data_IF_323112287041
#
_entry.id   IF_323112287041
#
_cell.length_a   1.000
_cell.length_b   1.000
_cell.length_c   1.000
_cell.angle_alpha   90.00
_cell.angle_beta   90.00
_cell.angle_gamma   90.00
#
_symmetry.space_group_name_H-M   'P 1'
#
loop_
_entity.id
_entity.type
_entity.pdbx_description
1 polymer ?
#
# COMPACT_ATOMS: atom_id res chain seq x y z
N UNK A 1 17.44 8.06 -7.97
CA UNK A 1 16.53 9.42 -7.04
C UNK A 1 15.69 8.65 -5.81
N UNK A 2 15.12 7.21 -6.41
CA UNK A 2 14.29 6.57 -5.29
C UNK A 2 15.81 5.92 -4.30
N UNK A 3 16.40 6.37 -3.29
CA UNK A 3 17.28 5.84 -2.13
C UNK A 3 17.09 6.58 -0.68
N UNK A 4 17.33 5.75 0.11
CA UNK A 4 17.65 6.56 1.29
C UNK A 4 19.13 6.68 1.84
N UNK A 5 19.19 7.81 2.81
CA UNK A 5 20.77 7.94 3.30
C UNK A 5 20.84 7.31 4.71
N UNK A 6 22.13 7.70 5.49
CA UNK A 6 22.35 7.39 6.93
C UNK A 6 21.59 8.88 7.40
N UNK A 7 21.65 10.06 6.97
CA UNK A 7 21.12 11.13 7.38
C UNK A 7 19.39 11.28 7.28
N UNK A 8 19.20 10.13 6.82
CA UNK A 8 17.66 10.10 6.97
C UNK A 8 16.90 9.85 8.33
N UNK A 9 17.98 8.22 8.07
CA UNK A 9 17.97 7.51 9.53
C UNK A 9 18.02 8.48 11.05
N UNK A 10 19.08 8.94 10.75
CA UNK A 10 19.23 10.32 11.99
C UNK A 10 17.94 11.21 12.13
N UNK A 11 17.90 11.31 11.27
CA UNK A 11 16.52 12.12 11.33
C UNK A 11 14.96 11.85 12.16
N UNK A 12 14.72 10.53 12.56
CA UNK A 12 13.84 9.54 12.98
C UNK A 12 13.82 9.61 14.36
N UNK A 13 12.46 9.81 15.21
CA UNK A 13 12.11 9.59 16.35
C UNK A 13 12.41 8.60 17.40
N UNK A 14 12.68 8.31 18.53
CA UNK A 14 12.36 6.91 19.15
C UNK A 14 11.28 5.99 18.29
N UNK A 15 10.28 6.78 18.11
CA UNK A 15 8.99 5.58 18.04
C UNK A 15 8.88 5.39 16.79
N UNK A 16 9.67 6.11 15.37
CA UNK A 16 9.38 6.31 14.10
C UNK A 16 10.86 4.90 14.35
N UNK A 17 11.92 5.09 14.47
CA UNK A 17 13.17 4.43 14.53
C UNK A 17 12.83 2.50 15.16
N UNK A 18 11.96 2.60 16.07
CA UNK A 18 11.38 1.03 16.73
C UNK A 18 10.79 1.03 15.44
N UNK A 19 9.66 1.67 15.18
CA UNK A 19 8.89 0.63 14.09
C UNK A 19 9.93 0.67 13.00
N UNK A 20 10.78 0.95 12.93
CA UNK A 20 11.18 0.48 11.42
C UNK A 20 12.07 -0.42 11.61
N UNK A 21 12.76 -0.47 13.10
CA UNK A 21 13.28 -1.77 13.37
C UNK A 21 12.78 -2.60 13.49
N UNK A 22 11.08 -2.65 14.01
CA UNK A 22 10.11 -4.08 13.79
C UNK A 22 9.70 -4.07 12.03
N UNK A 23 9.40 -3.56 11.36
CA UNK A 23 9.23 -3.98 10.06
C UNK A 23 10.55 -4.35 9.30
N UNK A 24 11.28 -3.82 9.30
CA UNK A 24 12.69 -4.36 9.00
C UNK A 24 13.17 -5.96 9.21
N UNK A 25 12.78 -6.44 10.43
CA UNK A 25 12.31 -7.46 11.13
C UNK A 25 11.49 -8.32 10.35
N UNK A 26 10.11 -7.68 10.52
CA UNK A 26 9.19 -8.41 9.60
C UNK A 26 9.27 -8.74 7.90
N UNK A 27 9.71 -7.46 7.17
CA UNK A 27 10.44 -7.85 6.19
C UNK A 27 11.65 -8.65 5.36
N UNK A 28 12.28 -8.72 6.79
CA UNK A 28 13.28 -9.65 6.29
C UNK A 28 13.07 -11.52 6.63
N UNK A 29 11.92 -11.72 7.75
CA UNK A 29 11.34 -12.91 7.79
C UNK A 29 10.35 -13.48 6.52
N UNK A 30 9.71 -12.25 6.00
CA UNK A 30 8.66 -12.56 5.00
C UNK A 30 9.55 -12.94 3.51
N UNK A 31 10.72 -11.94 3.36
CA UNK A 31 11.81 -12.39 2.28
C UNK A 31 12.58 -14.03 2.36
N UNK A 32 12.12 -14.47 3.02
CA UNK A 32 12.56 -15.98 3.41
C UNK A 32 11.58 -16.93 3.75
N UNK A 33 10.58 -16.30 3.41
CA UNK A 33 9.36 -17.41 3.63
C UNK A 33 9.10 -17.86 4.72
N UNK A 34 9.03 -16.93 5.96
CA UNK A 34 8.97 -17.06 7.74
C UNK A 34 7.59 -16.13 8.06
N UNK A 35 7.73 -16.63 8.65
CA UNK A 35 6.24 -16.19 9.53
C UNK A 35 6.63 -14.73 10.13
N UNK A 36 5.78 -13.35 10.00
CA UNK A 36 6.03 -11.90 10.62
C UNK A 36 5.78 -12.34 12.38
N UNK A 37 5.10 -13.11 12.67
CA UNK A 37 4.38 -13.01 13.39
C UNK A 37 5.15 -13.74 14.51
N UNK A 38 6.67 -14.04 14.76
CA UNK A 38 7.89 -14.31 14.95
C UNK A 38 8.53 -13.09 15.59
N UNK A 39 7.72 -11.68 14.90
CA UNK A 39 8.60 -10.73 15.53
C UNK A 39 7.74 -10.12 16.80
N UNK A 40 8.11 -9.00 17.43
CA UNK A 40 6.98 -8.81 18.36
C UNK A 40 7.66 -7.48 18.48
N UNK A 41 7.10 -6.38 18.06
CA UNK A 41 7.51 -5.16 18.82
C UNK A 41 6.22 -3.85 19.35
N UNK A 42 6.42 -3.17 19.70
CA UNK A 42 5.25 -2.16 20.18
C UNK A 42 4.40 -2.14 21.61
N UNK A 43 5.38 -2.75 22.24
CA UNK A 43 4.90 -2.86 23.92
C UNK A 43 5.30 -1.39 24.46
N UNK A 44 4.33 -1.31 25.54
CA UNK A 44 4.37 0.06 26.35
C UNK A 44 5.82 0.11 26.83
N UNK A 45 6.30 1.09 26.51
CA UNK A 45 7.84 1.25 27.25
C UNK A 45 8.77 1.43 28.60
N UNK A 46 7.35 0.95 29.52
CA UNK A 46 7.27 1.29 31.06
C UNK A 46 6.84 -0.31 32.01
N UNK A 47 6.61 -1.02 30.92
CA UNK A 47 6.81 -2.67 31.67
C UNK A 47 8.15 -2.55 32.46
N UNK A 48 8.05 -3.21 33.83
CA UNK A 48 9.58 -2.81 34.81
C UNK A 48 10.70 -3.87 34.51
N UNK A 49 9.95 -4.98 33.40
CA UNK A 49 11.05 -6.60 33.31
C UNK A 49 12.36 -5.91 32.43
N UNK A 50 12.18 -4.82 31.92
CA UNK A 50 13.66 -4.27 30.88
C UNK A 50 13.76 -5.38 29.69
N UNK A 51 13.17 -5.41 28.69
CA UNK A 51 12.93 -5.90 27.72
C UNK A 51 13.43 -5.27 26.35
N UNK A 52 13.24 -6.05 25.61
CA UNK A 52 13.69 -5.59 24.20
C UNK A 52 12.74 -5.04 23.62
N UNK A 53 13.79 -3.50 22.42
CA UNK A 53 12.31 -2.86 21.86
C UNK A 53 11.59 -3.57 20.85
N UNK A 54 12.92 -4.60 20.17
CA UNK A 54 11.82 -5.68 18.92
C UNK A 54 12.61 -7.13 19.20
N UNK A 55 11.85 -8.01 19.44
CA UNK A 55 12.22 -9.18 19.18
C UNK A 55 12.14 -10.05 17.95
N UNK A 56 12.58 -11.02 17.93
CA UNK A 56 12.54 -12.42 16.90
C UNK A 56 12.77 -13.64 17.31
N UNK A 57 11.95 -14.28 17.38
CA UNK A 57 11.68 -16.15 17.98
C UNK A 57 11.16 -16.74 17.25
N UNK A 58 12.10 -17.63 16.75
CA UNK A 58 11.77 -18.61 15.04
C UNK A 58 11.80 -20.17 15.58
N UNK A 59 11.29 -21.19 15.82
CA UNK A 59 11.56 -22.00 15.92
C UNK A 59 12.65 -22.72 15.90
N UNK A 60 13.43 -23.87 16.68
CA UNK A 60 14.74 -24.73 16.14
C UNK A 60 14.19 -25.40 15.03
N UNK A 61 15.51 -25.55 14.64
CA UNK A 61 16.00 -26.16 12.85
C UNK A 61 15.58 -25.28 11.56
N UNK A 62 15.48 -24.34 12.03
CA UNK A 62 15.62 -22.67 10.88
C UNK A 62 16.54 -22.44 11.17
N UNK A 63 17.17 -21.95 9.65
CA UNK A 63 18.38 -21.50 9.47
C UNK A 63 17.92 -19.86 9.15
N UNK A 64 19.00 -18.83 9.54
CA UNK A 64 18.44 -17.42 9.23
C UNK A 64 19.99 -16.71 9.49
N UNK A 65 20.03 -15.82 8.50
CA UNK A 65 21.21 -15.16 8.32
C UNK A 65 21.66 -13.87 7.95
N UNK A 66 22.06 -12.91 7.88
CA UNK A 66 22.36 -11.24 7.48
C UNK A 66 21.87 -10.62 8.52
N UNK A 67 20.80 -9.59 8.23
CA UNK A 67 20.43 -8.73 9.74
C UNK A 67 19.76 -9.03 10.72
N UNK A 68 19.20 -10.16 10.54
CA UNK A 68 18.64 -11.29 11.74
C UNK A 68 19.42 -12.24 11.74
N UNK A 69 20.78 -12.56 12.57
CA UNK A 69 21.73 -13.35 12.45
C UNK A 69 21.27 -14.79 12.85
N UNK A 70 20.44 -14.62 14.48
CA UNK A 70 19.85 -16.34 14.99
C UNK A 70 18.56 -16.14 15.60
N UNK A 71 18.29 -17.49 15.52
CA UNK A 71 16.57 -17.76 15.80
C UNK A 71 16.02 -17.04 16.65
N UNK A 72 16.53 -16.62 17.64
CA UNK A 72 16.53 -15.76 19.11
C UNK A 72 17.32 -13.97 18.73
N UNK A 73 17.00 -13.25 18.39
CA UNK A 73 17.42 -12.53 17.97
C UNK A 73 16.93 -11.33 18.83
N UNK A 74 17.48 -10.38 19.96
CA UNK A 74 16.89 -9.52 20.49
C UNK A 74 17.30 -7.88 20.14
N UNK A 75 16.83 -6.97 19.31
CA UNK A 75 17.39 -5.50 19.27
C UNK A 75 16.69 -4.26 20.30
N UNK A 76 17.99 -3.62 20.84
CA UNK A 76 17.53 -2.54 21.68
C UNK A 76 17.68 -1.87 20.64
N UNK A 77 16.94 -0.55 20.89
CA UNK A 77 16.93 0.78 19.72
C UNK A 77 17.30 1.72 20.70
N UNK A 78 18.43 2.72 20.41
CA UNK A 78 18.74 3.79 21.12
C UNK A 78 18.70 5.35 20.01
N UNK A 79 18.05 5.89 20.07
CA UNK A 79 18.32 7.37 19.25
C UNK A 79 19.64 8.01 19.54
N UNK A 80 19.19 7.96 20.76
CA UNK A 80 21.13 9.00 20.97
C UNK A 80 22.43 7.91 20.42
N UNK A 81 23.48 8.53 20.53
CA UNK A 81 24.73 7.91 20.36
C UNK A 81 24.92 7.41 21.72
N UNK A 82 25.45 6.08 21.25
CA UNK A 82 25.73 4.90 22.23
C UNK A 82 27.65 4.88 22.31
N UNK A 83 28.10 5.76 23.22
CA UNK A 83 29.48 5.78 23.34
C UNK A 83 29.49 4.28 24.45
N UNK A 84 30.72 3.84 24.50
CA UNK A 84 31.24 2.37 25.50
C UNK A 84 30.56 2.69 26.84
N UNK A 85 30.70 4.02 27.49
CA UNK A 85 29.93 3.95 28.82
C UNK A 85 28.60 3.62 29.02
N UNK A 86 27.72 4.12 27.86
CA UNK A 86 26.92 4.34 27.43
C UNK A 86 25.88 2.76 27.26
N UNK A 87 26.44 1.64 26.44
CA UNK A 87 26.34 0.56 26.35
C UNK A 87 26.74 -0.27 27.38
N UNK A 88 27.62 -0.04 28.03
CA UNK A 88 27.86 -0.98 29.16
C UNK A 88 26.77 -0.39 30.43
N UNK A 89 26.51 0.69 30.97
CA UNK A 89 25.57 1.42 31.52
C UNK A 89 24.17 0.71 30.99
N UNK A 90 23.74 0.42 29.49
CA UNK A 90 22.45 -0.54 29.15
C UNK A 90 22.64 -1.69 29.76
N UNK A 91 23.40 -2.49 29.11
CA UNK A 91 23.79 -3.96 29.12
C UNK A 91 23.78 -4.31 30.93
N UNK A 92 24.28 -3.64 31.72
CA UNK A 92 24.29 -3.85 32.89
C UNK A 92 24.05 -2.63 33.77
N UNK A 93 22.62 -2.27 34.34
CA UNK A 93 22.05 -1.20 34.77
C UNK A 93 22.79 -1.91 36.56
N UNK A 94 23.32 -1.02 36.76
CA UNK A 94 23.76 -0.89 38.42
C UNK A 94 24.79 -2.43 38.69
N UNK A 95 25.51 -2.27 37.60
CA UNK A 95 26.30 -3.92 37.61
C UNK A 95 25.92 -5.24 37.02
N UNK A 96 24.61 -5.27 37.26
CA UNK A 96 24.04 -6.44 36.62
C UNK A 96 23.58 -6.75 35.57
N UNK A 97 24.02 -7.73 34.58
CA UNK A 97 23.34 -8.00 33.49
C UNK A 97 21.98 -7.63 33.62
N UNK A 98 21.15 -7.43 32.22
CA UNK A 98 19.69 -7.54 32.10
C UNK A 98 19.77 -8.88 32.45
N UNK A 99 18.26 -9.46 32.69
CA UNK A 99 17.76 -10.83 32.45
C UNK A 99 17.86 -11.60 31.16
N UNK A 100 17.23 -10.96 30.50
CA UNK A 100 17.14 -10.70 28.34
C UNK A 100 18.30 -11.13 27.76
N UNK A 101 19.62 -10.33 28.53
CA UNK A 101 20.38 -10.38 27.71
C UNK A 101 21.03 -12.51 27.69
N UNK A 102 21.25 -12.60 29.58
CA UNK A 102 21.18 -14.30 29.74
C UNK A 102 20.52 -14.89 29.23
N UNK A 103 18.95 -14.57 28.80
CA UNK A 103 18.22 -15.24 28.13
C UNK A 103 18.57 -15.92 26.51
N UNK A 104 19.19 -14.55 26.24
CA UNK A 104 19.55 -14.71 25.00
C UNK A 104 20.72 -15.43 24.85
N UNK A 105 21.55 -15.36 25.79
CA UNK A 105 22.96 -16.31 25.84
C UNK A 105 22.82 -17.78 25.89
N UNK A 106 21.57 -18.12 26.66
CA UNK A 106 21.31 -19.21 26.73
C UNK A 106 20.73 -20.16 25.86
N UNK A 107 19.70 -19.06 24.54
CA UNK A 107 19.21 -19.91 23.59
C UNK A 107 20.39 -19.89 22.30
N UNK A 108 21.84 -19.49 23.06
CA UNK A 108 22.76 -19.07 21.92
C UNK A 108 22.18 -18.43 20.53
N UNK A 109 21.55 -17.25 21.28
CA UNK A 109 20.63 -15.91 20.35
C UNK A 109 21.46 -14.70 20.12
N UNK A 110 21.17 -13.80 19.96
CA UNK A 110 21.59 -12.69 19.09
C UNK A 110 21.02 -10.93 20.20
N UNK A 111 21.95 -10.14 20.62
CA UNK A 111 22.03 -9.05 20.93
C UNK A 111 22.27 -7.87 20.29
N UNK A 112 21.66 -6.86 19.98
CA UNK A 112 21.77 -6.44 18.99
C UNK A 112 21.55 -4.81 19.66
N UNK A 113 22.78 -3.91 19.54
CA UNK A 113 22.19 -2.05 19.77
C UNK A 113 21.95 -1.87 18.85
N UNK A 114 20.91 -0.92 18.78
CA UNK A 114 20.90 -0.08 17.10
C UNK A 114 20.70 1.34 18.02
N UNK A 115 21.70 2.20 16.53
CA UNK A 115 21.33 3.34 17.08
C UNK A 115 21.27 4.43 16.15
N UNK A 116 20.50 5.12 15.58
CA UNK A 116 20.43 6.02 14.36
C UNK A 116 21.29 7.38 14.48
N UNK A 117 22.38 7.42 16.24
CA UNK A 117 23.21 8.32 15.60
C UNK A 117 24.65 8.13 16.19
N UNK A 118 25.65 9.29 16.32
CA UNK A 118 27.27 8.91 16.49
C UNK A 118 27.77 8.59 15.29
N UNK A 119 29.04 8.59 15.99
CA UNK A 119 29.99 7.98 14.66
C UNK A 119 30.03 6.78 14.09
N UNK A 120 30.05 6.79 12.49
CA UNK A 120 29.55 5.49 11.74
C UNK A 120 30.89 5.35 11.26
N UNK A 121 32.48 5.94 11.97
CA UNK A 121 34.16 5.32 11.44
C UNK A 121 34.15 3.89 12.27
N UNK A 122 34.73 3.04 11.42
CA UNK A 122 35.35 2.12 11.88
C UNK A 122 35.58 1.52 13.13
N UNK A 123 36.59 2.34 13.33
CA UNK A 123 37.22 2.63 14.88
C UNK A 123 36.34 3.21 15.66
N UNK A 124 35.26 4.19 15.85
CA UNK A 124 33.97 3.76 16.67
C UNK A 124 33.00 2.22 16.55
N UNK A 125 32.95 1.85 15.52
CA UNK A 125 32.00 1.04 15.61
C UNK A 125 32.76 -0.10 15.90
N UNK A 126 33.77 -0.83 16.33
CA UNK A 126 35.08 -1.59 17.02
C UNK A 126 34.68 -1.12 17.94
N UNK A 127 35.37 0.18 19.10
CA UNK A 127 35.15 0.48 20.27
C UNK A 127 33.29 -0.25 20.48
N UNK A 128 32.59 0.22 19.84
CA UNK A 128 31.36 0.12 20.59
C UNK A 128 31.03 -1.70 20.55
N UNK A 129 31.50 -2.50 19.52
CA UNK A 129 31.37 -4.15 19.31
C UNK A 129 32.39 -4.55 20.70
N UNK A 130 33.84 -4.26 20.86
CA UNK A 130 34.46 -4.28 21.81
C UNK A 130 33.37 -3.83 23.43
N UNK A 131 32.82 -3.26 23.24
CA UNK A 131 32.15 -2.59 24.90
C UNK A 131 31.23 -3.65 24.96
N UNK A 132 30.31 -4.03 23.84
CA UNK A 132 29.25 -4.77 23.83
C UNK A 132 29.85 -6.62 24.29
N UNK A 133 30.77 -7.43 23.59
CA UNK A 133 31.91 -7.83 24.41
C UNK A 133 32.40 -8.05 26.21
N UNK A 134 32.85 -6.67 26.10
CA UNK A 134 33.07 -6.66 27.21
C UNK A 134 32.01 -6.54 28.40
N UNK A 135 30.95 -5.99 27.77
CA UNK A 135 29.28 -6.29 29.35
C UNK A 135 29.31 -7.49 29.22
N UNK A 136 29.68 -8.50 28.60
CA UNK A 136 29.32 -10.02 28.67
C UNK A 136 30.36 -10.80 29.37
N UNK A 137 31.08 -10.08 30.39
CA UNK A 137 32.51 -10.89 31.23
C UNK A 137 31.37 -10.98 32.35
N UNK A 138 32.01 -12.87 32.83
CA UNK A 138 31.01 -13.33 33.70
C UNK A 138 29.50 -13.16 33.45
N UNK A 139 28.97 -13.18 32.24
CA UNK A 139 27.61 -14.18 31.53
C UNK A 139 27.77 -15.28 31.29
N UNK A 140 27.08 -16.34 31.35
CA UNK A 140 27.37 -17.66 31.62
C UNK A 140 26.50 -17.90 29.94
N UNK A 141 27.20 -18.93 29.04
CA UNK A 141 27.06 -19.40 27.34
C UNK A 141 27.27 -18.06 27.41
N UNK A 142 28.22 -16.36 27.30
CA UNK A 142 28.77 -15.37 26.32
C UNK A 142 29.01 -16.04 25.09
N UNK A 143 29.79 -17.17 25.06
CA UNK A 143 30.91 -17.14 23.85
C UNK A 143 29.62 -17.74 22.69
N UNK A 144 28.35 -18.57 23.04
CA UNK A 144 27.51 -18.88 22.34
C UNK A 144 26.60 -17.54 22.12
N UNK A 145 26.20 -16.52 22.52
CA UNK A 145 25.91 -15.26 22.61
C UNK A 145 26.16 -14.19 21.24
N UNK A 146 25.94 -14.04 19.98
CA UNK A 146 26.20 -13.34 19.10
C UNK A 146 26.06 -11.48 19.37
N UNK A 147 27.01 -10.76 18.96
CA UNK A 147 26.42 -9.65 19.53
C UNK A 147 26.61 -8.41 18.59
N UNK A 148 26.25 -7.58 17.97
CA UNK A 148 26.65 -6.79 17.05
C UNK A 148 26.05 -5.15 17.19
N UNK A 149 26.38 -4.47 16.64
CA UNK A 149 26.23 -2.70 16.92
C UNK A 149 25.50 -2.19 15.32
N UNK A 150 24.04 -1.73 14.76
CA UNK A 150 23.95 -1.35 13.70
C UNK A 150 23.67 0.21 14.52
N UNK A 151 24.66 0.79 13.48
CA UNK A 151 24.49 2.11 12.61
C UNK A 151 23.68 2.62 11.88
N UNK A 152 23.12 3.96 11.55
CA UNK A 152 22.72 4.11 10.74
C UNK A 152 23.20 4.15 9.14
N UNK A 153 24.05 3.87 9.04
CA UNK A 153 24.71 3.36 7.63
C UNK A 153 24.75 1.92 7.56
N UNK A 154 24.27 1.20 8.57
CA UNK A 154 23.92 -0.31 8.43
C UNK A 154 22.55 -0.51 8.28
N UNK A 155 21.72 0.56 8.69
CA UNK A 155 20.29 0.82 8.64
C UNK A 155 19.94 1.10 7.26
N UNK A 156 20.62 2.41 6.80
CA UNK A 156 20.16 3.12 5.66
C UNK A 156 20.50 1.35 4.61
N UNK A 157 21.56 0.80 4.35
CA UNK A 157 21.85 -0.71 3.76
C UNK A 157 20.63 -1.40 3.93
N UNK A 158 19.72 -1.88 4.92
CA UNK A 158 19.02 -2.68 5.51
C UNK A 158 17.92 -1.95 4.87
N UNK A 159 17.52 -1.08 5.09
CA UNK A 159 16.35 -0.84 4.57
C UNK A 159 15.82 -0.28 2.88
N UNK A 160 17.14 -0.31 2.47
CA UNK A 160 17.26 -0.16 0.68
C UNK A 160 16.84 -1.59 0.21
N UNK A 161 16.78 -3.13 0.71
CA UNK A 161 16.47 -4.03 0.34
C UNK A 161 14.81 -3.90 0.30
N UNK A 162 14.14 -2.87 0.89
CA UNK A 162 12.44 -2.76 1.02
C UNK A 162 12.15 -1.95 0.37
N UNK A 163 11.87 -1.40 -0.98
CA UNK A 163 11.05 -0.21 -1.57
C UNK A 163 9.96 0.36 -0.66
N UNK A 164 9.13 -0.31 -0.02
CA UNK A 164 8.07 0.29 0.47
C UNK A 164 8.58 0.63 2.08
N UNK A 165 9.59 0.35 2.42
CA UNK A 165 10.03 0.92 3.38
C UNK A 165 11.15 2.39 3.39
N UNK A 166 11.69 2.37 2.10
CA UNK A 166 11.93 3.67 1.51
C UNK A 166 11.22 4.52 1.75
N UNK A 167 9.99 4.48 0.80
CA UNK A 167 8.87 5.23 1.21
C UNK A 167 8.11 5.66 2.79
N UNK A 168 8.02 4.88 3.23
CA UNK A 168 7.51 4.68 4.41
C UNK A 168 9.04 5.68 5.39
N UNK A 169 10.18 5.43 5.19
CA UNK A 169 11.26 5.81 5.95
C UNK A 169 11.13 7.74 5.74
N UNK A 170 11.03 7.81 4.38
CA UNK A 170 10.98 9.61 3.45
C UNK A 170 9.70 10.02 4.12
N UNK A 171 8.45 9.73 4.02
CA UNK A 171 7.31 10.37 4.58
C UNK A 171 7.67 10.69 5.81
N UNK A 172 7.83 9.90 6.86
CA UNK A 172 8.16 9.92 8.16
C UNK A 172 9.15 11.70 8.72
N UNK A 173 10.07 11.69 7.83
CA UNK A 173 11.29 12.83 7.84
C UNK A 173 10.94 13.87 6.98
N UNK A 174 9.85 13.40 6.54
CA UNK A 174 9.20 14.97 5.18
C UNK A 174 9.52 15.31 4.36
N UNK A 175 10.40 14.16 3.70
CA UNK A 175 11.36 13.92 2.32
C UNK A 175 10.16 13.39 1.67
N UNK A 176 8.93 12.74 1.83
CA UNK A 176 7.84 12.22 1.14
C UNK A 176 8.31 12.37 -0.59
N UNK A 177 8.24 11.01 -1.26
CA UNK A 177 7.90 11.44 -2.56
C UNK A 177 6.86 12.03 -3.35
N UNK A 178 6.57 13.07 -4.30
CA UNK A 178 5.28 13.49 -4.81
C UNK A 178 4.37 12.24 -5.24
N UNK A 179 3.39 12.39 -4.75
CA UNK A 179 2.27 11.06 -5.47
C UNK A 179 2.46 9.60 -4.97
N UNK A 180 3.75 9.67 -4.42
CA UNK A 180 4.07 7.64 -4.24
C UNK A 180 4.12 8.22 -2.52
N UNK A 181 3.58 6.45 -2.38
CA UNK A 181 2.96 6.21 -0.92
C UNK A 181 3.34 4.77 -1.16
N UNK A 182 3.67 4.12 0.49
CA UNK A 182 3.79 3.21 0.60
C UNK A 182 2.87 2.05 1.11
N UNK A 183 2.41 1.00 1.41
CA UNK A 183 1.22 0.04 1.60
C UNK A 183 0.79 0.82 2.46
N UNK A 184 -0.53 1.24 2.55
CA UNK A 184 -1.87 1.76 2.93
C UNK A 184 -2.95 1.90 2.53
N UNK A 185 -3.82 2.71 2.99
CA UNK A 185 -5.08 2.59 2.59
C UNK A 185 -5.16 4.02 1.79
N UNK A 186 -5.06 3.33 0.59
CA UNK A 186 -5.35 3.61 -0.82
C UNK A 186 -6.97 4.08 -1.82
N UNK A 187 -7.73 3.94 -1.10
CA UNK A 187 -8.99 3.60 -1.01
C UNK A 187 -10.13 4.49 -0.70
N UNK A 188 -9.56 5.91 -0.67
CA UNK A 188 -10.03 6.94 0.06
C UNK A 188 -10.14 7.32 1.86
N UNK A 189 -9.91 8.36 2.37
CA UNK A 189 -9.48 8.94 3.57
C UNK A 189 -10.13 8.14 4.56
N UNK A 190 -11.60 7.42 4.44
CA UNK A 190 -12.75 7.10 5.64
C UNK A 190 -12.20 5.87 5.95
N UNK A 191 -10.89 4.90 4.89
CA UNK A 191 -10.81 3.19 5.19
C UNK A 191 -9.42 3.26 6.12
N UNK A 192 -9.55 2.62 7.35
CA UNK A 192 -8.08 2.37 7.96
C UNK A 192 -7.24 1.31 6.88
N UNK A 193 -6.28 1.01 7.12
CA UNK A 193 -5.51 -0.24 6.42
C UNK A 193 -6.15 -1.52 6.84
N UNK A 194 -6.70 -1.38 8.22
CA UNK A 194 -6.87 -2.56 9.12
C UNK A 194 -8.40 -2.79 8.71
N UNK A 195 -9.09 -1.71 7.89
CA UNK A 195 -10.84 -2.14 7.61
C UNK A 195 -10.99 -3.45 6.82
N UNK A 196 -11.33 -4.56 7.14
CA UNK A 196 -11.56 -5.46 7.18
C UNK A 196 -12.59 -5.64 5.64
N UNK A 197 -11.58 -6.66 4.73
CA UNK A 197 -12.74 -6.75 3.33
C UNK A 197 -13.40 -6.99 2.90
N UNK A 198 -14.45 -6.59 2.33
CA UNK A 198 -15.61 -7.22 2.32
C UNK A 198 -15.84 -8.53 1.00
N UNK A 199 -16.48 -9.65 1.62
CA UNK A 199 -16.38 -10.37 0.38
C UNK A 199 -17.62 -10.51 -0.64
N UNK A 200 -17.66 -10.70 -1.81
CA UNK A 200 -18.66 -11.44 -2.14
C UNK A 200 -19.14 -12.48 -2.83
N UNK A 201 -20.33 -13.22 -2.80
CA UNK A 201 -20.33 -14.62 -3.30
C UNK A 201 -20.51 -14.40 -4.54
N UNK A 202 -20.54 -13.21 -5.12
CA UNK A 202 -20.73 -13.26 -6.90
C UNK A 202 -19.43 -13.14 -7.61
N UNK A 203 -19.36 -14.14 -8.52
CA UNK A 203 -18.28 -14.76 -9.31
C UNK A 203 -17.98 -13.33 -10.23
N UNK A 204 -17.08 -12.78 -10.14
CA UNK A 204 -16.99 -10.90 -10.20
C UNK A 204 -15.36 -10.58 -11.23
N UNK A 205 -14.69 -11.59 -10.75
CA UNK A 205 -13.00 -11.50 -11.74
C UNK A 205 -12.79 -12.56 -12.82
N UNK A 206 -12.63 -11.80 -13.95
CA UNK A 206 -12.29 -12.69 -15.11
C UNK A 206 -10.57 -12.21 -15.28
N UNK A 207 -10.21 -13.49 -14.97
CA UNK A 207 -8.47 -13.73 -15.66
C UNK A 207 -8.18 -13.99 -17.06
N UNK A 208 -7.32 -13.27 -17.72
CA UNK A 208 -7.34 -13.76 -19.12
C UNK A 208 -7.46 -12.43 -20.39
N UNK A 209 -6.96 -12.79 -20.92
CA UNK A 209 -6.70 -11.96 -22.50
C UNK A 209 -8.15 -11.66 -22.88
N UNK A 210 -9.20 -12.36 -23.00
CA UNK A 210 -10.41 -12.18 -23.01
C UNK A 210 -11.50 -12.21 -22.23
N UNK A 211 -12.58 -11.35 -22.40
CA UNK A 211 -13.79 -11.34 -21.66
C UNK A 211 -14.87 -12.61 -21.45
N UNK A 212 -14.34 -13.68 -22.17
CA UNK A 212 -15.16 -14.62 -22.22
C UNK A 212 -14.51 -15.48 -20.99
N UNK A 213 -13.66 -15.32 -20.56
CA UNK A 213 -12.71 -16.19 -19.27
C UNK A 213 -13.63 -16.33 -18.08
N UNK A 214 -13.76 -17.51 -17.77
CA UNK A 214 -14.68 -17.97 -16.93
C UNK A 214 -14.53 -17.09 -15.35
N UNK A 215 -15.71 -16.14 -15.06
CA UNK A 215 -16.05 -15.88 -13.76
C UNK A 215 -15.59 -15.92 -13.10
N UNK A 216 -14.75 -15.59 -11.81
CA UNK A 216 -14.12 -16.39 -10.42
C UNK A 216 -14.55 -15.59 -9.12
N UNK A 217 -14.66 -16.40 -8.08
CA UNK A 217 -14.68 -15.97 -7.09
C UNK A 217 -13.56 -15.07 -6.58
N UNK A 218 -13.42 -14.13 -5.83
CA UNK A 218 -12.81 -12.93 -5.19
C UNK A 218 -11.14 -13.94 -4.55
N UNK A 219 -11.92 -14.18 -4.06
CA UNK A 219 -10.59 -14.88 -2.86
C UNK A 219 -9.48 -16.39 -3.94
N UNK A 220 -9.92 -16.56 -4.83
CA UNK A 220 -9.04 -17.42 -6.03
C UNK A 220 -8.24 -16.64 -6.63
N UNK A 221 -9.05 -15.67 -7.37
CA UNK A 221 -8.37 -14.74 -7.79
C UNK A 221 -7.18 -13.95 -7.64
N UNK A 222 -7.48 -13.53 -6.16
CA UNK A 222 -6.64 -12.78 -5.12
C UNK A 222 -5.32 -13.77 -5.11
N UNK A 223 -5.03 -14.81 -5.20
CA UNK A 223 -4.19 -15.85 -4.80
C UNK A 223 -3.33 -15.84 -6.14
N UNK A 224 -3.90 -16.13 -7.35
CA UNK A 224 -3.78 -16.66 -8.36
C UNK A 224 -2.85 -15.45 -8.87
N UNK A 225 -3.49 -13.61 -8.68
CA UNK A 225 -2.98 -12.46 -8.86
C UNK A 225 -1.53 -12.33 -7.81
N UNK A 226 -1.69 -12.79 -6.40
CA UNK A 226 -0.82 -13.18 -6.17
C UNK A 226 0.42 -13.63 -6.12
N UNK A 227 0.42 -15.09 -6.36
CA UNK A 227 1.13 -16.03 -7.39
C UNK A 227 1.85 -15.59 -8.45
N UNK A 228 1.17 -14.55 -9.66
CA UNK A 228 2.09 -14.11 -10.42
C UNK A 228 2.99 -12.95 -9.86
N UNK A 229 1.90 -11.41 -9.05
CA UNK A 229 3.18 -10.37 -8.87
C UNK A 229 4.19 -11.20 -7.61
N UNK A 230 4.30 -12.09 -7.34
CA UNK A 230 5.36 -12.86 -6.50
C UNK A 230 6.73 -12.92 -7.66
N UNK A 231 6.47 -13.29 -8.71
CA UNK A 231 7.08 -13.63 -9.55
C UNK A 231 7.63 -12.05 -10.29
N UNK A 232 9.08 -11.88 -10.29
CA UNK A 232 9.77 -10.56 -10.91
C UNK A 232 9.65 -10.52 -12.14
N UNK A 233 9.61 -9.32 -12.88
CA UNK A 233 9.60 -8.73 -14.43
C UNK A 233 7.82 -9.12 -14.55
N UNK A 234 6.98 -9.95 -14.20
CA UNK A 234 5.52 -10.02 -14.37
C UNK A 234 4.80 -8.28 -14.38
N UNK A 235 3.88 -8.40 -15.72
CA UNK A 235 2.85 -7.28 -15.72
C UNK A 235 1.48 -7.47 -15.58
N UNK A 236 0.55 -6.76 -14.83
CA UNK A 236 -0.83 -7.01 -14.40
C UNK A 236 -1.49 -5.74 -14.66
N UNK A 237 -2.82 -5.73 -15.25
CA UNK A 237 -3.79 -4.99 -16.12
C UNK A 237 -4.93 -5.17 -15.22
N UNK A 238 -5.52 -4.33 -14.44
CA UNK A 238 -7.18 -4.63 -13.71
C UNK A 238 -7.34 -3.45 -14.12
N UNK A 239 -8.41 -3.88 -14.69
CA UNK A 239 -9.41 -3.08 -15.79
C UNK A 239 -11.05 -3.66 -15.04
N UNK A 240 -12.17 -2.37 -15.42
CA UNK A 240 -13.00 -2.06 -14.78
C UNK A 240 -14.05 -0.90 -14.98
N UNK A 241 -15.42 -0.69 -14.70
CA UNK A 241 -15.95 0.49 -14.84
C UNK A 241 -15.62 1.21 -13.75
N UNK A 242 -16.05 2.23 -13.28
CA UNK A 242 -15.08 3.52 -12.37
C UNK A 242 -15.80 3.10 -11.32
N UNK A 243 -15.56 2.82 -10.01
CA UNK A 243 -16.08 2.27 -8.24
C UNK A 243 -16.78 1.18 -8.72
N UNK A 244 -15.76 0.44 -9.18
CA UNK A 244 -16.29 -1.40 -8.99
C UNK A 244 -15.12 -1.76 -7.71
N UNK A 245 -14.38 -1.17 -7.43
CA UNK A 245 -13.63 -0.95 -5.99
C UNK A 245 -12.90 -1.92 -6.57
N UNK A 246 -11.99 -1.63 -7.85
CA UNK A 246 -10.61 -1.57 -8.23
C UNK A 246 -9.25 -1.73 -7.48
N UNK A 247 -8.70 -0.44 -7.20
CA UNK A 247 -7.81 0.18 -5.86
C UNK A 247 -7.94 -0.40 -4.52
N UNK A 248 -9.31 -1.17 -4.05
CA UNK A 248 -9.38 -1.99 -3.15
C UNK A 248 -9.12 -2.96 -3.12
N UNK A 249 -9.22 -3.59 -4.00
CA UNK A 249 -8.68 -5.07 -4.66
C UNK A 249 -7.54 -5.44 -4.84
N UNK A 250 -6.31 -4.50 -4.94
CA UNK A 250 -4.94 -4.05 -5.06
C UNK A 250 -4.56 -4.01 -3.70
N UNK A 251 -4.86 -3.12 -2.36
CA UNK A 251 -4.86 -3.37 -1.43
C UNK A 251 -4.66 -4.77 -0.80
N UNK A 252 -5.95 -5.44 -1.23
CA UNK A 252 -6.22 -6.66 -0.60
C UNK A 252 -5.55 -7.57 -1.22
N UNK A 253 -4.40 -7.69 -2.05
CA UNK A 253 -3.55 -8.41 -2.25
C UNK A 253 -2.51 -8.25 -1.37
N UNK A 254 -2.06 -7.62 -0.62
CA UNK A 254 -1.06 -7.44 0.93
C UNK A 254 -1.95 -7.49 1.93
N UNK A 255 -2.95 -8.37 2.16
CA UNK A 255 -3.82 -8.24 3.28
C UNK A 255 -3.44 -9.77 4.07
N UNK A 256 -2.83 -10.14 4.61
CA UNK A 256 -3.12 -11.56 5.11
C UNK A 256 -4.42 -11.95 5.68
N UNK A 257 -5.21 -11.32 5.87
CA UNK A 257 -6.46 -11.54 7.02
C UNK A 257 -7.45 -12.60 5.12
N UNK A 258 -6.86 -12.48 4.18
CA UNK A 258 -7.31 -12.52 2.85
C UNK A 258 -6.63 -14.00 2.15
N UNK A 259 -7.55 -14.57 1.76
CA UNK A 259 -7.05 -15.76 1.05
C UNK A 259 -6.08 -16.40 1.67
N UNK A 260 -4.92 -17.10 0.53
CA UNK A 260 -3.49 -16.95 0.98
C UNK A 260 -2.01 -16.55 0.31
N UNK A 261 -0.97 -16.97 1.07
CA UNK A 261 0.06 -15.73 0.22
C UNK A 261 -0.03 -14.80 0.21
N UNK A 262 -0.37 -13.96 0.90
CA UNK A 262 0.06 -12.41 0.51
C UNK A 262 1.09 -11.43 0.44
N UNK A 263 0.85 -10.90 -0.41
CA UNK A 263 1.95 -9.97 -1.32
C UNK A 263 2.42 -9.03 -0.24
N UNK A 264 4.21 -9.61 0.26
CA UNK A 264 4.94 -8.09 1.10
C UNK A 264 4.70 -6.95 1.48
N UNK A 265 4.04 -6.72 2.04
CA UNK A 265 4.00 -5.02 1.90
C UNK A 265 4.98 -4.23 1.93
N UNK A 266 6.37 -4.76 2.58
CA UNK A 266 7.60 -4.32 2.09
C UNK A 266 8.18 -4.05 0.68
N UNK A 267 6.96 -4.40 -0.20
CA UNK A 267 7.64 -4.48 -1.54
C UNK A 267 6.55 -3.37 -2.14
N UNK A 268 5.68 -3.10 -1.56
CA UNK A 268 4.47 -2.59 -2.08
C UNK A 268 5.06 -1.22 -2.51
N UNK A 269 4.77 -0.47 -3.56
CA UNK A 269 5.05 0.89 -4.10
C UNK A 269 4.03 1.35 -4.86
N UNK A 270 2.90 2.49 -4.06
CA UNK A 270 1.92 2.81 -4.72
C UNK A 270 1.42 4.09 -5.28
N UNK A 271 1.27 4.67 -6.37
CA UNK A 271 1.19 6.33 -6.63
C UNK A 271 -0.62 5.97 -7.77
N UNK A 272 -1.23 7.53 -7.66
CA UNK A 272 -2.35 7.82 -8.51
C UNK A 272 -1.49 9.06 -9.67
N UNK A 273 -2.08 8.02 -11.02
CA UNK A 273 -1.40 9.25 -11.66
C UNK A 273 -2.05 11.02 -11.53
N UNK A 274 -2.73 11.38 -11.28
CA UNK A 274 -3.55 11.91 -10.87
C UNK A 274 -3.08 12.77 -9.86
N UNK A 275 -2.35 12.21 -8.95
CA UNK A 275 -1.28 12.64 -8.09
C UNK A 275 0.02 13.55 -8.30
N UNK A 276 0.20 13.37 -10.01
CA UNK A 276 1.30 13.71 -10.52
C UNK A 276 2.86 13.06 -9.90
N UNK A 277 3.17 12.14 -9.76
CA UNK A 277 3.89 11.10 -9.38
C UNK A 277 5.22 12.12 -9.94
N UNK A 278 6.00 12.23 -9.11
CA UNK A 278 7.61 12.44 -8.89
C UNK A 278 8.55 11.81 -8.27
N UNK A 279 9.66 10.77 -8.99
CA UNK A 279 9.90 10.56 -10.29
C UNK A 279 8.46 9.78 -11.09
N UNK A 280 8.52 10.25 -12.44
CA UNK A 280 7.41 9.65 -12.93
C UNK A 280 7.45 8.02 -12.92
N UNK A 281 6.49 7.65 -13.28
CA UNK A 281 6.65 5.84 -12.80
C UNK A 281 7.62 4.78 -13.85
N UNK A 282 7.72 5.36 -14.65
CA UNK A 282 8.83 4.26 -15.95
C UNK A 282 10.46 5.01 -15.28
N UNK A 283 10.73 5.89 -15.07
CA UNK A 283 12.14 6.52 -14.21
C UNK A 283 12.16 5.81 -12.63
N UNK A 284 10.65 5.43 -12.22
CA UNK A 284 11.27 5.04 -10.72
C UNK A 284 10.96 3.37 -10.68
N UNK A 285 10.40 2.74 -11.87
CA UNK A 285 10.45 1.67 -12.29
C UNK A 285 12.29 1.33 -12.86
N UNK A 286 12.69 2.08 -13.90
CA UNK A 286 14.16 2.02 -14.58
C UNK A 286 15.02 1.94 -13.28
N UNK A 287 15.07 2.84 -12.37
CA UNK A 287 15.78 3.01 -10.90
C UNK A 287 16.08 1.97 -10.36
N UNK A 288 14.76 1.23 -9.95
CA UNK A 288 14.59 -0.06 -9.20
C UNK A 288 15.33 -1.20 -9.63
N UNK A 289 14.90 -1.56 -10.90
CA UNK A 289 15.59 -2.43 -12.17
C UNK A 289 17.07 -2.15 -11.99
N UNK A 290 17.70 -1.04 -12.21
CA UNK A 290 18.68 -1.13 -12.01
C UNK A 290 19.25 -1.35 -11.39
N UNK A 291 18.66 -1.02 -9.57
CA UNK A 291 19.71 -1.33 -8.58
C UNK A 291 19.60 -2.92 -8.15
N UNK A 292 18.86 -3.58 -9.02
CA UNK A 292 17.89 -5.27 -8.64
C UNK A 292 17.06 -5.20 -7.58
N UNK A 293 16.63 -4.09 -7.51
CA UNK A 293 15.57 -4.11 -5.89
C UNK A 293 14.28 -4.61 -6.53
N UNK A 294 13.83 -5.89 -6.02
CA UNK A 294 12.67 -6.48 -5.30
C UNK A 294 11.29 -5.32 -5.22
N UNK A 295 10.46 -5.08 -6.06
CA UNK A 295 9.13 -4.51 -6.16
C UNK A 295 7.98 -4.46 -6.82
N UNK A 296 7.10 -4.44 -5.61
CA UNK A 296 5.45 -4.50 -6.80
C UNK A 296 5.10 -2.92 -7.14
N UNK A 297 5.16 -2.87 -8.04
CA UNK A 297 4.86 -1.25 -8.14
C UNK A 297 3.50 -1.04 -8.90
N UNK A 298 2.70 -0.20 -8.38
CA UNK A 298 0.99 -0.12 -8.52
C UNK A 298 1.05 1.11 -8.63
N UNK A 299 0.26 1.59 -9.78
CA UNK A 299 -0.28 2.92 -11.19
C UNK A 299 -1.46 2.87 -10.84
N UNK A 300 -2.20 3.52 -10.22
CA UNK A 300 -3.69 3.65 -10.46
C UNK A 300 -3.86 4.76 -11.52
N UNK A 301 -4.97 4.48 -12.30
CA UNK A 301 -4.76 5.49 -13.25
C UNK A 301 -4.51 5.84 -14.32
N UNK A 302 -4.06 4.15 -14.55
CA UNK A 302 -2.41 3.97 -15.63
C UNK A 302 -3.08 4.15 -17.33
N UNK A 303 -2.54 5.27 -18.02
CA UNK A 303 -3.07 5.16 -19.45
C UNK A 303 -2.43 3.58 -20.25
N UNK A 304 -3.21 3.88 -21.38
CA UNK A 304 -2.55 2.32 -22.29
C UNK A 304 -1.09 3.05 -22.62
N UNK A 305 -0.70 3.91 -22.86
CA UNK A 305 0.68 4.35 -23.59
C UNK A 305 2.01 4.18 -22.31
N UNK A 306 1.18 4.39 -20.95
CA UNK A 306 2.11 4.41 -19.91
C UNK A 306 2.43 3.06 -19.70
N UNK A 307 1.21 1.99 -19.87
CA UNK A 307 1.24 0.81 -19.51
C UNK A 307 1.80 0.00 -20.63
N UNK A 308 2.39 0.75 -21.66
CA UNK A 308 2.62 -0.28 -23.11
C UNK A 308 4.35 -0.17 -22.54
N UNK A 309 4.75 1.54 -21.93
CA UNK A 309 6.36 1.51 -21.48
C UNK A 309 7.15 0.87 -20.50
N UNK A 310 5.31 0.88 -19.10
CA UNK A 310 6.03 0.02 -18.14
C UNK A 310 6.14 -1.54 -18.58
N UNK A 311 5.25 -2.04 -19.56
CA UNK A 311 5.11 -3.05 -19.77
C UNK A 311 6.95 -3.75 -20.67
N UNK A 312 7.38 -2.92 -21.55
CA UNK A 312 8.98 -2.96 -21.89
C UNK A 312 9.67 -3.49 -20.93
N UNK A 313 9.54 -2.47 -19.34
CA UNK A 313 10.71 -2.29 -18.92
C UNK A 313 10.71 -3.23 -18.30
N UNK A 314 9.57 -3.61 -17.39
CA UNK A 314 9.54 -4.63 -16.82
C UNK A 314 9.71 -5.94 -17.34
N UNK A 315 9.69 -6.34 -18.89
CA UNK A 315 9.90 -7.68 -19.62
C UNK A 315 11.63 -7.71 -19.23
N UNK A 316 12.27 -7.14 -19.57
CA UNK A 316 13.95 -7.37 -19.43
C UNK A 316 14.41 -8.65 -18.64
N UNK A 317 14.99 -9.40 -18.88
CA UNK A 317 15.39 -10.70 -18.35
C UNK A 317 16.14 -10.13 -17.12
N UNK A 318 16.52 -8.98 -17.11
CA UNK A 318 17.01 -8.71 -15.68
C UNK A 318 16.33 -7.70 -14.59
N UNK A 319 15.33 -7.92 -15.21
CA UNK A 319 14.12 -7.25 -14.24
C UNK A 319 13.28 -7.89 -13.15
N UNK A 320 13.47 -6.99 -11.85
CA UNK A 320 12.96 -7.59 -10.64
C UNK A 320 11.65 -6.87 -10.13
N UNK A 321 11.17 -5.86 -11.04
CA UNK A 321 9.79 -5.34 -10.91
C UNK A 321 9.14 -5.88 -11.38
N UNK A 322 7.87 -6.08 -10.90
CA UNK A 322 6.37 -6.34 -10.89
C UNK A 322 5.31 -5.29 -11.01
N UNK A 323 4.83 -5.08 -12.25
CA UNK A 323 3.94 -4.16 -11.96
C UNK A 323 2.39 -4.39 -12.20
N UNK A 324 1.61 -3.74 -11.38
CA UNK A 324 0.24 -3.29 -11.74
C UNK A 324 -0.47 -2.22 -11.94
N UNK A 325 -0.82 -2.02 -12.84
CA UNK A 325 -1.71 -1.04 -13.77
C UNK A 325 -3.42 -1.11 -13.33
N UNK A 326 -3.86 -0.05 -13.21
CA UNK A 326 -5.46 0.45 -13.27
C UNK A 326 -6.32 0.57 -13.90
N UNK A 327 -6.70 0.49 -14.33
CA UNK A 327 -7.65 1.78 -15.65
C UNK A 327 -9.08 1.01 -15.43
N UNK A 328 -9.38 2.20 -16.30
CA UNK A 328 -11.41 1.82 -16.77
C UNK A 328 -11.99 1.47 -17.65
N UNK A 329 -10.87 1.05 -18.46
CA UNK A 329 -11.11 1.07 -20.39
C UNK A 329 -10.42 -0.73 -20.42
N UNK A 330 -11.03 -1.39 -20.54
CA UNK A 330 -10.57 -2.50 -21.53
C UNK A 330 -10.61 -2.13 -23.42
N UNK A 331 -9.47 -1.70 -23.71
CA UNK A 331 -9.33 -1.27 -25.18
C UNK A 331 -8.37 -3.40 -25.51
N UNK A 332 -8.66 -3.19 -26.60
CA UNK A 332 -8.17 -5.00 -27.38
C UNK A 332 -6.89 -4.93 -27.57
N UNK A 333 -5.75 -3.74 -27.38
CA UNK A 333 -4.33 -3.93 -27.79
C UNK A 333 -3.46 -4.10 -26.38
N UNK A 334 -3.66 -4.68 -26.21
CA UNK A 334 -3.03 -5.50 -25.02
C UNK A 334 -1.40 -5.46 -25.43
N UNK A 335 0.13 -5.84 -24.53
CA UNK A 335 1.05 -6.06 -24.88
C UNK A 335 1.00 -7.47 -24.84
N UNK A 336 1.94 -8.05 -25.43
CA UNK A 336 1.79 -9.55 -25.00
C UNK A 336 2.63 -9.82 -23.92
N UNK A 337 1.84 -10.79 -22.98
CA UNK A 337 2.48 -11.18 -21.36
C UNK A 337 2.03 -10.40 -20.87
N UNK A 338 1.08 -9.23 -21.02
CA UNK A 338 0.11 -8.42 -19.84
C UNK A 338 -0.81 -9.76 -19.70
N UNK A 339 -1.03 -10.05 -18.24
CA UNK A 339 -2.49 -10.02 -17.60
C UNK A 339 -3.32 -9.65 -17.40
N UNK A 340 -4.46 -9.43 -17.59
CA UNK A 340 -5.38 -8.67 -17.95
C UNK A 340 -6.33 -9.39 -17.20
N UNK A 341 -6.95 -8.55 -15.91
CA UNK A 341 -7.86 -8.89 -15.35
C UNK A 341 -8.98 -8.07 -15.17
N UNK A 342 -10.59 -8.53 -15.55
CA UNK A 342 -11.58 -7.39 -15.47
C UNK A 342 -12.52 -8.05 -14.22
N UNK A 343 -12.77 -6.66 -13.52
CA UNK A 343 -13.34 -6.48 -12.15
C UNK A 343 -15.04 -6.07 -12.54
N UNK A 344 -15.95 -6.90 -12.21
CA UNK A 344 -17.06 -6.40 -12.37
C UNK A 344 -18.00 -6.07 -11.05
N UNK A 345 -19.04 -5.82 -11.38
CA UNK A 345 -19.99 -4.64 -10.39
C UNK A 345 -19.84 -6.04 -9.02
N UNK A 346 -20.26 -5.63 -8.23
CA UNK A 346 -20.74 -6.23 -6.68
C UNK A 346 -21.77 -6.74 -6.91
N UNK A 347 -22.09 -7.39 -5.97
CA UNK A 347 -23.54 -8.17 -5.39
C UNK A 347 -23.97 -6.98 -4.89
N UNK A 348 -25.70 -6.34 -4.46
CA UNK A 348 -26.12 -5.88 -4.48
C UNK A 348 -26.43 -5.99 -2.73
N UNK A 349 -25.95 -7.11 -2.16
CA UNK A 349 -25.70 -7.83 -0.98
C UNK A 349 -24.69 -6.94 -0.10
N UNK A 350 -23.51 -7.05 -1.01
CA UNK A 350 -22.33 -6.32 -0.24
C UNK A 350 -22.02 -5.23 -0.81
N UNK A 351 -22.72 -4.80 -1.15
CA UNK A 351 -23.31 -2.75 -1.26
C UNK A 351 -23.90 -3.13 0.10
N UNK A 352 -24.99 -3.21 -0.32
CA UNK A 352 -26.14 -3.08 1.42
C UNK A 352 -25.23 -3.13 2.56
N UNK A 353 -24.39 -4.43 2.79
CA UNK A 353 -23.24 -4.46 3.95
C UNK A 353 -22.16 -3.00 3.89
N UNK A 354 -21.64 -2.63 2.58
CA UNK A 354 -20.66 -1.68 2.52
C UNK A 354 -21.44 -0.22 3.04
N UNK A 355 -22.59 -0.16 2.66
CA UNK A 355 -23.63 0.80 2.68
C UNK A 355 -23.52 1.11 4.38
N UNK A 356 -23.71 -0.02 5.00
CA UNK A 356 -24.55 0.11 6.35
C UNK A 356 -23.56 0.07 7.03
N UNK A 357 -22.42 -0.02 6.62
CA UNK A 357 -21.14 -0.10 7.33
C UNK A 357 -20.51 1.15 8.11
N UNK A 358 -20.39 2.08 6.56
CA UNK A 358 -19.78 3.21 6.91
C UNK A 358 -20.98 4.14 6.99
N UNK A 359 -22.49 3.60 6.86
CA UNK A 359 -23.14 5.07 7.45
C UNK A 359 -24.04 4.32 8.18
N UNK A 360 -23.72 3.65 9.79
CA UNK A 360 -24.95 3.09 10.80
C UNK A 360 -26.14 3.92 10.74
N UNK A 361 -26.00 5.02 10.62
CA UNK A 361 -27.47 5.93 10.73
C UNK A 361 -28.64 5.65 9.78
N UNK A 362 -28.26 5.07 8.46
CA UNK A 362 -29.19 4.42 7.64
C UNK A 362 -29.82 3.43 7.81
N UNK A 363 -31.36 3.23 7.85
CA UNK A 363 -32.06 1.54 7.96
C UNK A 363 -31.73 0.68 6.98
N UNK A 364 -32.44 -0.69 7.37
CA UNK A 364 -31.61 -1.46 6.15
C UNK A 364 -32.49 -1.18 5.03
N UNK A 365 -33.52 -0.52 5.11
CA UNK A 365 -34.37 -0.55 4.03
C UNK A 365 -33.82 0.59 3.04
N UNK A 366 -33.21 1.60 3.43
CA UNK A 366 -32.92 2.99 2.33
C UNK A 366 -31.32 2.55 2.06
N UNK A 367 -30.66 1.10 3.08
CA UNK A 367 -29.58 0.68 2.34
C UNK A 367 -29.54 -0.09 1.24
N UNK A 368 -30.68 -1.31 1.22
CA UNK A 368 -30.86 -1.97 0.19
C UNK A 368 -31.50 -1.31 -0.78
N UNK A 369 -32.26 -0.21 -0.65
CA UNK A 369 -33.05 0.89 -1.81
C UNK A 369 -31.15 1.16 -2.50
N UNK A 370 -30.56 1.89 -1.69
CA UNK A 370 -29.27 2.41 -2.46
C UNK A 370 -28.29 1.61 -3.23
N UNK A 371 -28.55 0.33 -2.21
CA UNK A 371 -27.76 -1.14 -3.24
C UNK A 371 -28.26 -1.52 -4.89
N UNK A 372 -29.89 -1.84 -5.04
CA UNK A 372 -30.56 -2.18 -6.04
C UNK A 372 -30.07 -0.72 -6.93
N UNK A 373 -30.31 0.17 -6.56
CA UNK A 373 -29.97 1.56 -7.44
C UNK A 373 -28.83 2.08 -8.09
N UNK A 374 -27.56 1.73 -7.16
CA UNK A 374 -26.05 1.30 -7.40
C UNK A 374 -25.95 0.56 -8.80
N UNK A 375 -26.84 -0.44 -8.70
CA UNK A 375 -26.44 -1.78 -9.79
C UNK A 375 -25.39 -2.51 -9.45
N UNK A 376 -24.94 -2.37 -8.19
CA UNK A 376 -23.24 -2.82 -7.79
C UNK A 376 -21.89 -1.98 -7.92
N UNK A 377 -22.36 -0.69 -7.85
CA UNK A 377 -21.42 0.54 -7.82
C UNK A 377 -21.11 0.72 -6.81
N UNK A 378 -20.09 0.62 -6.22
CA UNK A 378 -19.53 1.21 -4.73
C UNK A 378 -19.25 2.73 -4.92
N UNK A 379 -19.06 3.20 -5.75
CA UNK A 379 -18.83 5.08 -5.60
C UNK A 379 -20.32 5.41 -6.01
N UNK A 380 -21.28 4.72 -6.50
CA UNK A 380 -22.63 5.44 -6.69
C UNK A 380 -23.44 5.19 -5.62
N UNK A 381 -23.22 4.26 -4.81
CA UNK A 381 -24.20 3.88 -3.49
C UNK A 381 -23.78 4.75 -2.57
N UNK A 382 -22.35 4.98 -2.10
CA UNK A 382 -21.33 5.73 -1.23
C UNK A 382 -21.76 6.72 -1.53
N UNK A 383 -22.01 7.95 -2.56
CA UNK A 383 -22.35 9.12 -3.03
C UNK A 383 -23.84 9.58 -2.72
N UNK A 384 -24.55 8.48 -2.75
CA UNK A 384 -26.19 8.86 -2.80
C UNK A 384 -26.28 8.18 -0.96
N UNK A 385 -25.51 7.73 -0.43
CA UNK A 385 -25.89 7.42 1.03
C UNK A 385 -25.00 8.57 2.19
N UNK A 386 -24.55 9.82 1.24
CA UNK A 386 -23.59 10.67 1.85
C UNK A 386 -24.60 11.70 1.67
N UNK A 387 -25.48 11.85 0.74
CA UNK A 387 -26.64 12.92 0.83
C UNK A 387 -28.13 12.60 1.81
N UNK A 388 -27.88 11.17 2.29
CA UNK A 388 -29.22 11.06 3.31
C UNK A 388 -28.74 11.42 4.82
N UNK A 389 -29.77 12.62 4.96
CA UNK A 389 -29.67 12.60 6.37
C UNK A 389 -30.41 12.26 7.62
N UNK A 390 -29.83 11.92 9.10
CA UNK A 390 -30.03 11.30 10.21
C UNK A 390 -31.64 10.82 10.16
N UNK A 391 -32.81 11.86 9.97
CA UNK A 391 -33.73 11.28 9.96
C UNK A 391 -34.77 11.44 8.74
N UNK A 392 -34.38 10.94 7.56
CA UNK A 392 -34.91 11.01 6.23
C UNK A 392 -34.86 9.44 5.28
N UNK A 393 -35.55 9.00 4.86
CA UNK A 393 -36.12 8.04 4.34
C UNK A 393 -35.57 8.05 2.80
N UNK A 394 -35.49 7.72 2.05
CA UNK A 394 -35.34 7.26 0.76
C UNK A 394 -36.06 6.06 0.00
N UNK A 395 -36.28 4.96 0.89
CA UNK A 395 -36.90 3.81 0.22
C UNK A 395 -38.44 4.37 -0.34
N UNK A 396 -39.11 5.52 -0.62
CA UNK A 396 -40.05 5.66 -1.22
C UNK A 396 -39.91 6.50 -2.57
N UNK A 397 -38.53 6.96 -2.58
CA UNK A 397 -37.83 7.49 -4.02
C UNK A 397 -38.10 6.94 -5.10
N UNK A 398 -38.48 7.30 -6.10
CA UNK A 398 -38.39 6.64 -7.54
C UNK A 398 -36.83 6.77 -7.95
N UNK A 399 -36.51 5.88 -9.02
CA UNK A 399 -34.68 6.14 -9.64
C UNK A 399 -34.63 7.54 -10.03
N UNK A 400 -35.67 8.24 -10.99
CA UNK A 400 -35.62 9.34 -10.73
C UNK A 400 -35.53 10.79 -9.60
N UNK A 401 -36.10 10.16 -8.57
CA UNK A 401 -35.68 10.81 -7.47
C UNK A 401 -34.35 10.91 -6.81
N UNK A 402 -33.99 9.50 -6.72
CA UNK A 402 -32.96 9.45 -6.34
C UNK A 402 -31.56 9.82 -7.40
N UNK A 403 -31.67 9.45 -8.72
CA UNK A 403 -30.63 9.98 -9.68
C UNK A 403 -30.78 11.65 -9.25
N UNK A 404 -31.87 12.26 -9.29
CA UNK A 404 -31.78 13.93 -9.38
C UNK A 404 -30.84 14.04 -7.62
N UNK A 405 -30.81 13.21 -6.47
CA UNK A 405 -30.31 13.85 -5.58
C UNK A 405 -28.97 13.38 -5.71
N UNK A 406 -28.36 12.06 -6.03
CA UNK A 406 -27.30 11.87 -6.61
C UNK A 406 -26.39 13.01 -7.52
N UNK A 407 -27.06 13.69 -8.42
CA UNK A 407 -26.57 14.32 -9.73
C UNK A 407 -26.76 15.92 -8.44
N UNK A 408 -27.65 16.19 -7.59
CA UNK A 408 -27.47 17.48 -6.85
C UNK A 408 -26.34 17.41 -5.72
N UNK A 409 -26.00 16.53 -5.09
CA UNK A 409 -24.79 15.81 -3.71
C UNK A 409 -25.20 17.32 -3.27
N UNK A 410 -25.95 18.03 -2.45
CA UNK A 410 -26.35 19.32 -1.92
C UNK A 410 -25.82 20.36 -2.26
N UNK A 411 -25.86 20.96 -3.76
CA UNK A 411 -25.31 22.49 -4.77
C UNK A 411 -27.10 22.15 -4.90
N UNK A 412 -27.30 23.63 -5.38
CA UNK A 412 -28.77 24.27 -6.03
C UNK A 412 -28.72 23.40 -7.92
N UNK A 413 -30.06 23.61 -7.88
CA UNK A 413 -30.88 22.72 -8.65
C UNK A 413 -30.26 23.62 -10.00
N UNK A 414 -29.27 23.12 -10.84
CA UNK A 414 -28.84 23.76 -12.61
C UNK A 414 -29.57 22.90 -13.49
N UNK A 415 -30.58 23.18 -13.96
CA UNK A 415 -30.77 22.36 -15.41
C UNK A 415 -30.41 22.59 -16.37
N UNK A 416 -29.25 23.32 -16.45
CA UNK A 416 -28.45 23.33 -18.00
C UNK A 416 -27.57 22.51 -17.56
N UNK A 417 -26.98 22.71 -16.18
CA UNK A 417 -25.99 21.54 -16.04
C UNK A 417 -26.29 19.88 -16.09
N UNK A 418 -27.51 19.97 -15.80
CA UNK A 418 -28.35 18.59 -15.87
C UNK A 418 -28.25 17.70 -17.53
N UNK A 419 -28.94 19.12 -18.63
CA UNK A 419 -29.32 18.92 -19.57
C UNK A 419 -27.40 18.52 -20.66
N UNK A 420 -26.89 19.62 -19.88
CA UNK A 420 -25.31 18.87 -20.59
C UNK A 420 -25.04 17.85 -20.00
N UNK A 421 -25.08 16.94 -18.91
CA UNK A 421 -24.43 15.90 -18.06
C UNK A 421 -25.29 14.78 -19.22
N UNK A 422 -26.61 15.15 -19.31
CA UNK A 422 -27.08 13.88 -19.89
C UNK A 422 -26.56 13.69 -21.58
N UNK A 423 -26.55 15.00 -22.28
CA UNK A 423 -26.19 14.74 -23.60
C UNK A 423 -24.65 14.29 -24.11
N UNK A 424 -23.89 14.83 -22.70
CA UNK A 424 -22.33 13.89 -22.77
C UNK A 424 -22.49 12.28 -22.21
N UNK A 425 -23.86 12.48 -21.98
CA UNK A 425 -23.80 10.63 -21.00
C UNK A 425 -23.98 9.46 -22.80
N UNK A 426 -24.44 10.17 -23.48
CA UNK A 426 -24.94 9.36 -24.71
C UNK A 426 -23.75 8.97 -25.62
N UNK A 427 -22.47 9.15 -25.29
CA UNK A 427 -21.66 8.91 -25.48
C UNK A 427 -20.45 8.53 -24.78
N UNK A 428 -19.28 7.45 -24.91
CA UNK A 428 -18.51 6.88 -24.56
C UNK A 428 -17.17 8.08 -24.39
N UNK A 429 -16.75 8.69 -24.97
CA UNK A 429 -15.73 9.20 -25.25
C UNK A 429 -15.69 10.72 -26.30
N UNK A 430 -15.36 11.93 -26.00
CA UNK A 430 -16.16 13.34 -26.75
C UNK A 430 -14.56 13.63 -26.86
N UNK A 431 -13.98 14.85 -27.40
CA UNK A 431 -13.33 15.57 -27.81
C UNK A 431 -13.59 17.26 -27.30
N UNK A 432 -13.15 17.87 -26.46
CA UNK A 432 -13.30 19.03 -25.98
C UNK A 432 -12.68 20.15 -26.33
N UNK A 433 -11.41 20.06 -27.57
CA UNK A 433 -10.48 21.07 -27.56
C UNK A 433 -10.72 21.27 -29.41
N UNK A 434 -11.53 21.00 -30.04
CA UNK A 434 -11.82 21.08 -31.21
C UNK A 434 -13.22 21.61 -30.97
N UNK A 435 -13.52 23.01 -31.64
CA UNK A 435 -14.23 24.05 -31.56
C UNK A 435 -15.13 23.89 -32.97
N UNK A 436 -14.12 23.72 -33.72
CA UNK A 436 -14.75 23.89 -35.58
C UNK A 436 -13.87 22.50 -36.15
N UNK A 437 -14.81 22.21 -37.14
CA UNK A 437 -14.37 21.21 -38.13
C UNK A 437 -14.95 19.84 -37.52
N UNK A 438 -14.90 18.90 -38.46
CA UNK A 438 -15.59 17.31 -38.67
C UNK A 438 -15.49 16.96 -37.18
N UNK A 439 -14.18 17.14 -36.54
CA UNK A 439 -13.71 16.34 -34.97
C UNK A 439 -14.05 17.25 -33.98
N UNK A 440 -15.35 18.32 -33.94
CA UNK A 440 -15.83 19.18 -33.18
C UNK A 440 -16.94 18.65 -32.68
N UNK A 441 -16.91 17.64 -31.73
CA UNK A 441 -17.59 16.82 -30.92
C UNK A 441 -18.49 17.55 -30.04
N UNK A 442 -18.00 18.89 -29.36
CA UNK A 442 -18.65 19.14 -28.22
C UNK A 442 -19.38 20.25 -28.66
N UNK A 443 -19.70 20.91 -29.82
CA UNK A 443 -20.19 21.22 -30.75
C UNK A 443 -21.68 20.50 -31.13
N UNK A 444 -21.58 19.66 -31.23
CA UNK A 444 -22.55 18.41 -31.74
C UNK A 444 -23.37 18.06 -30.43
N UNK A 445 -22.81 17.74 -29.39
CA UNK A 445 -23.48 17.70 -28.11
C UNK A 445 -23.94 19.07 -27.46
N UNK A 446 -23.35 20.18 -27.97
CA UNK A 446 -24.21 21.64 -27.50
C UNK A 446 -25.33 21.58 -28.24
N UNK A 447 -25.29 21.34 -29.20
CA UNK A 447 -26.47 21.03 -29.92
C UNK A 447 -27.78 20.02 -29.93
N UNK A 448 -27.38 18.74 -28.85
CA UNK A 448 -28.35 17.88 -28.39
C UNK A 448 -28.73 18.29 -27.16
N UNK A 449 -27.82 19.24 -26.34
CA UNK A 449 -28.48 19.76 -24.93
C UNK A 449 -29.19 20.95 -24.97
N UNK A 450 -29.17 21.75 -26.17
CA UNK A 450 -29.69 22.97 -26.58
C UNK A 450 -28.96 24.14 -26.15
N UNK A 451 -27.68 24.17 -25.95
CA UNK A 451 -26.72 24.97 -24.93
C UNK A 451 -26.09 25.59 -26.20
N UNK A 452 -25.39 26.39 -25.77
CA UNK A 452 -24.17 27.22 -26.34
C UNK A 452 -23.02 26.80 -26.16
N UNK A 453 -21.86 26.20 -27.03
CA UNK A 453 -20.72 25.48 -26.71
C UNK A 453 -19.61 26.16 -26.03
N UNK A 454 -19.65 27.71 -25.65
CA UNK A 454 -19.00 27.59 -24.49
C UNK A 454 -19.87 27.62 -22.99
N UNK A 455 -21.18 27.34 -23.29
CA UNK A 455 -21.84 26.98 -22.23
C UNK A 455 -21.42 25.49 -21.71
N UNK A 456 -21.80 24.56 -22.36
CA UNK A 456 -21.34 23.09 -22.49
C UNK A 456 -19.74 22.82 -22.11
N UNK A 457 -18.88 23.75 -22.65
CA UNK A 457 -17.70 23.35 -22.33
C UNK A 457 -17.41 23.84 -20.60
N UNK A 458 -17.98 24.98 -19.75
CA UNK A 458 -18.50 25.16 -18.65
C UNK A 458 -18.76 24.22 -17.79
N UNK A 459 -20.12 23.48 -18.41
CA UNK A 459 -20.44 22.62 -17.55
C UNK A 459 -19.87 21.06 -17.58
N UNK A 460 -18.72 20.46 -18.44
CA UNK A 460 -18.50 19.78 -18.82
C UNK A 460 -17.05 19.62 -17.91
N UNK A 461 -16.48 20.80 -17.82
CA UNK A 461 -15.35 21.31 -16.57
C UNK A 461 -15.70 21.15 -15.18
N UNK A 462 -16.87 21.37 -14.82
CA UNK A 462 -18.08 21.00 -13.36
C UNK A 462 -17.99 19.80 -13.80
N UNK A 463 -18.39 19.45 -14.58
CA UNK A 463 -18.48 17.72 -14.47
C UNK A 463 -17.60 16.60 -14.46
N UNK A 464 -16.20 17.19 -14.10
CA UNK A 464 -14.82 16.06 -14.74
C UNK A 464 -14.33 16.63 -13.32
#
# INVERSE_FOLDING_TARGET
>A
MFDITPDDINQLNDIDLRGLVGRLCEAELVSRGLSPAAVTWGGNQTAADGGLDVRVGLPPGMSIEGFVPRLSTGFQVKTPDMPRGAILAEMRPVGAIRPVIQELADEAGAYIIVSSKGSTADSALRNRRDALREALAGVTNADQLHTDFYDRTRLATWVRRYPGLITWVRERVGRALVGWRPYGPWSGAAEDVDSEYLFDDKLRLHLGKHRDSHAQAVAIAIDELRDELTQPGMIVRLVGLSGVGKTRLVQALFDARIGSRPLPPSLAVYTNLSDNPDPQPTGLASDLIANGTRAVLVVDNCPQELHCQLSELCRGETSTVSVLTVEYDVRDDQPEGTEVVTLDTSSPELIEKLVHRRYPHLSQVDARTIAEFSGGNARIAIALAETVERSESIARLSNEGLFQRLFRQRHDHDNALLLAAQACSLVYSFQCEALTGEEAELSRLATIAGQAVPDIYHHVGELL
#
